data_IF_472935119098
#
_entry.id   IF_472935119098
#
_cell.length_a   1.000
_cell.length_b   1.000
_cell.length_c   1.000
_cell.angle_alpha   90.00
_cell.angle_beta   90.00
_cell.angle_gamma   90.00
#
_symmetry.space_group_name_H-M   'P 1'
#
loop_
_entity.id
_entity.type
_entity.pdbx_description
1 polymer ?
#
# COMPACT_ATOMS: atom_id res chain seq x y z
N UNK A 1 0.15 0.23 1.12
CA UNK A 1 -0.40 -1.02 1.21
C UNK A 1 -1.42 -1.19 0.66
N UNK A 2 -1.77 -2.53 -0.29
CA UNK A 2 -2.99 -2.82 -0.57
C UNK A 2 -3.80 -3.92 -0.63
N UNK A 3 -5.19 -4.44 -0.52
CA UNK A 3 -5.48 -5.45 -0.39
C UNK A 3 -5.47 -7.09 -1.35
N UNK A 4 -5.50 -7.92 -0.88
CA UNK A 4 -5.21 -9.20 -1.82
C UNK A 4 -6.06 -9.32 -2.79
N UNK A 5 -7.43 -8.94 -2.25
CA UNK A 5 -8.60 -8.89 -3.30
C UNK A 5 -8.50 -7.62 -4.47
N UNK A 6 -8.50 -6.57 -4.08
CA UNK A 6 -7.86 -5.38 -4.93
C UNK A 6 -6.79 -5.44 -5.97
N UNK A 7 -5.44 -6.10 -5.38
CA UNK A 7 -4.45 -6.62 -6.11
C UNK A 7 -4.65 -7.89 -7.22
N UNK A 8 -5.68 -8.62 -7.01
CA UNK A 8 -6.04 -9.46 -8.22
C UNK A 8 -7.07 -9.09 -8.95
N UNK A 9 -8.35 -7.80 -8.51
CA UNK A 9 -8.69 -7.32 -9.04
C UNK A 9 -8.30 -6.43 -10.15
N UNK A 10 -7.22 -5.39 -10.05
CA UNK A 10 -6.22 -4.86 -10.86
C UNK A 10 -5.30 -5.85 -11.47
N UNK A 11 -5.47 -6.98 -11.54
CA UNK A 11 -4.35 -7.39 -12.30
C UNK A 11 -2.96 -7.03 -12.20
N UNK A 12 -2.83 -7.11 -10.54
CA UNK A 12 -1.45 -6.56 -10.22
C UNK A 12 -0.04 -7.95 -10.39
N UNK A 13 1.34 -7.20 -11.15
CA UNK A 13 2.15 -8.73 -10.44
C UNK A 13 2.99 -8.71 -9.01
N UNK A 14 2.01 -9.84 -8.59
CA UNK A 14 3.33 -10.16 -6.73
C UNK A 14 4.31 -10.10 -7.63
N UNK A 15 5.39 -10.05 -6.25
CA UNK A 15 6.67 -10.01 -6.13
C UNK A 15 6.94 -10.51 -4.78
N UNK A 16 7.36 -11.55 -4.35
CA UNK A 16 7.63 -12.67 -3.40
C UNK A 16 9.00 -12.59 -2.62
N UNK A 17 9.53 -11.81 -3.38
CA UNK A 17 11.34 -11.83 -3.08
C UNK A 17 11.45 -11.44 -1.55
N UNK A 18 10.52 -10.19 -1.51
CA UNK A 18 11.31 -9.47 0.04
C UNK A 18 9.94 -9.45 1.21
N UNK A 19 10.39 -9.74 1.95
CA UNK A 19 9.53 -10.28 3.18
C UNK A 19 10.49 -9.38 4.28
N UNK A 20 9.23 -8.45 5.14
CA UNK A 20 9.13 -7.64 6.07
C UNK A 20 8.14 -7.96 7.10
N UNK A 21 8.72 -7.81 8.51
CA UNK A 21 7.85 -8.26 9.76
C UNK A 21 7.21 -5.95 10.08
N UNK A 22 6.26 -6.04 10.24
CA UNK A 22 5.46 -5.03 10.44
C UNK A 22 4.69 -5.44 11.86
N UNK A 23 4.74 -4.09 12.95
CA UNK A 23 3.94 -3.98 14.11
C UNK A 23 2.60 -2.94 14.01
N UNK A 24 1.41 -3.20 13.80
CA UNK A 24 0.79 -2.10 14.05
C UNK A 24 0.16 -1.98 15.20
N UNK A 25 -1.29 -1.46 15.29
CA UNK A 25 -1.74 -0.57 16.72
C UNK A 25 -1.69 -2.28 17.40
N UNK A 26 -1.49 -2.07 18.76
CA UNK A 26 -1.76 -3.78 19.69
C UNK A 26 0.14 -4.45 19.67
N UNK A 27 0.97 -3.73 18.70
CA UNK A 27 2.19 -4.79 18.80
C UNK A 27 2.14 -5.61 18.58
N UNK A 28 1.00 -6.44 17.95
CA UNK A 28 1.21 -8.04 17.14
C UNK A 28 2.13 -7.91 15.94
N UNK A 29 3.28 -8.53 15.74
CA UNK A 29 4.17 -9.12 14.52
C UNK A 29 3.16 -9.46 13.10
N UNK A 30 2.98 -8.61 12.26
CA UNK A 30 2.48 -9.75 11.12
C UNK A 30 3.95 -9.09 10.21
N UNK A 31 4.01 -10.53 9.58
CA UNK A 31 4.44 -10.76 8.17
C UNK A 31 3.77 -10.56 7.22
N UNK A 32 4.25 -9.90 5.93
CA UNK A 32 4.52 -9.48 4.67
C UNK A 32 5.34 -10.02 3.30
N UNK A 33 4.61 -10.63 2.92
CA UNK A 33 5.66 -11.44 1.78
C UNK A 33 5.12 -11.15 0.56
N UNK A 34 4.14 -10.22 0.38
CA UNK A 34 4.20 -9.76 -1.09
C UNK A 34 4.22 -8.15 -1.28
N UNK A 35 4.53 -7.76 -2.31
CA UNK A 35 4.74 -6.58 -2.73
C UNK A 35 4.09 -6.97 -4.70
N UNK A 36 3.61 -5.46 -5.14
CA UNK A 36 3.04 -4.82 -6.14
C UNK A 36 3.62 -3.81 -6.44
N UNK A 37 4.71 -3.56 -7.65
CA UNK A 37 4.59 -2.17 -8.43
C UNK A 37 3.01 -1.79 -8.77
N UNK A 38 2.80 -0.33 -8.57
CA UNK A 38 1.20 0.04 -8.86
C UNK A 38 2.02 1.58 -9.09
N UNK A 39 0.77 1.68 -9.57
CA UNK A 39 0.74 3.55 -10.59
C UNK A 39 -0.55 3.94 -9.60
N UNK A 40 -0.16 4.98 -8.80
CA UNK A 40 -1.43 6.26 -8.01
C UNK A 40 -1.16 7.11 -8.81
N UNK A 41 -2.75 7.46 -9.36
CA UNK A 41 -2.95 8.71 -10.08
C UNK A 41 -3.70 9.79 -8.85
N UNK A 42 -3.06 11.08 -8.58
CA UNK A 42 -3.56 11.82 -7.63
C UNK A 42 -3.88 13.12 -8.52
N UNK A 43 -5.31 13.74 -8.98
CA UNK A 43 -6.06 14.46 -9.93
C UNK A 43 -5.89 14.31 -10.72
N UNK A 44 -5.63 15.02 -11.78
CA UNK A 44 -5.71 14.98 -13.33
C UNK A 44 -4.59 14.28 -14.31
N UNK A 45 -3.05 14.83 -13.47
CA UNK A 45 -1.86 14.42 -14.42
C UNK A 45 -0.76 13.74 -12.97
N UNK A 46 -1.18 14.03 -11.70
CA UNK A 46 0.17 13.62 -10.86
C UNK A 46 0.01 11.82 -10.85
N UNK A 47 1.42 10.79 -11.37
CA UNK A 47 1.33 9.77 -11.71
C UNK A 47 2.57 9.20 -11.22
N UNK A 48 2.48 8.24 -9.49
CA UNK A 48 3.34 8.12 -8.78
C UNK A 48 3.57 6.23 -9.02
N UNK A 49 4.63 6.36 -9.09
CA UNK A 49 4.93 4.79 -9.49
C UNK A 49 5.94 4.26 -7.85
N UNK A 50 4.94 3.07 -7.32
CA UNK A 50 5.82 2.97 -5.87
C UNK A 50 5.20 1.70 -5.91
N UNK A 51 5.94 0.88 -5.11
CA UNK A 51 5.92 -0.60 -4.60
C UNK A 51 4.92 -0.43 -3.11
N UNK A 52 3.82 -1.46 -3.96
CA UNK A 52 2.75 -1.39 -2.79
C UNK A 52 2.71 -3.08 -1.76
N UNK A 53 3.05 -2.91 -0.97
CA UNK A 53 2.85 -4.24 0.34
C UNK A 53 1.61 -4.73 0.61
N UNK A 54 1.33 -5.56 -0.22
CA UNK A 54 0.24 -6.70 0.09
C UNK A 54 0.17 -7.25 1.18
N UNK A 55 -1.03 -7.01 2.29
CA UNK A 55 -1.12 -7.52 3.44
C UNK A 55 -2.86 -7.16 3.55
N UNK A 56 -3.18 -8.38 4.79
CA UNK A 56 -4.51 -7.61 5.05
C UNK A 56 -4.38 -7.00 6.23
N UNK A 57 -5.17 -5.58 5.59
CA UNK A 57 -5.37 -3.73 6.21
C UNK A 57 -6.03 -3.63 7.27
N UNK A 58 -7.31 -4.58 7.37
CA UNK A 58 -8.29 -4.59 8.09
C UNK A 58 -9.73 -4.39 7.34
N UNK A 59 -10.66 -5.14 7.92
CA UNK A 59 -12.24 -5.49 7.38
C UNK A 59 -12.70 -3.92 6.69
N UNK A 60 -13.08 -4.20 5.70
CA UNK A 60 -13.29 -2.69 4.83
C UNK A 60 -12.45 -2.23 4.24
N UNK A 61 -11.42 -2.67 4.61
CA UNK A 61 -10.34 -1.61 3.56
C UNK A 61 -9.31 -1.68 2.16
N UNK A 62 -9.27 -1.37 1.15
CA UNK A 62 -8.88 -1.87 -0.07
C UNK A 62 -7.43 -1.36 -0.01
N UNK A 63 -7.55 -0.01 0.92
CA UNK A 63 -6.02 0.44 0.04
C UNK A 63 -5.63 1.62 1.78
N UNK A 64 -4.57 1.37 2.33
CA UNK A 64 -3.72 1.82 3.43
C UNK A 64 -2.45 2.75 2.40
N UNK A 65 -2.72 4.31 2.37
CA UNK A 65 -1.42 5.35 1.49
C UNK A 65 -0.66 5.69 2.77
N UNK A 66 0.53 4.90 2.96
CA UNK A 66 1.76 5.44 4.06
C UNK A 66 2.16 7.00 4.13
N UNK A 67 3.43 7.58 5.02
CA UNK A 67 3.54 8.05 4.93
C UNK A 67 4.69 8.72 3.98
N UNK A 68 5.26 7.36 3.23
CA UNK A 68 5.85 7.46 2.37
C UNK A 68 5.13 7.81 0.76
N UNK A 69 4.07 7.78 0.86
CA UNK A 69 3.11 8.66 -0.38
C UNK A 69 2.47 9.74 -0.05
N UNK A 70 2.23 10.26 1.21
CA UNK A 70 1.56 11.40 1.36
C UNK A 70 3.01 12.45 1.52
N UNK A 71 4.01 11.87 1.91
CA UNK A 71 5.11 13.19 1.79
C UNK A 71 5.41 13.60 0.50
N UNK A 72 5.55 12.31 -0.29
CA UNK A 72 5.81 12.23 -1.89
C UNK A 72 4.87 13.64 -2.97
N UNK A 73 3.35 13.01 -2.22
CA UNK A 73 2.53 13.55 -2.97
C UNK A 73 2.16 15.03 -2.39
N UNK A 74 3.11 15.53 -1.37
CA UNK A 74 2.90 17.10 -0.76
C UNK A 74 1.79 17.15 0.26
N UNK A 75 1.00 16.12 0.14
CA UNK A 75 -0.57 15.57 1.12
C UNK A 75 -0.21 16.28 2.42
N UNK A 76 -0.85 17.54 3.26
CA UNK A 76 -0.86 18.01 4.12
C UNK A 76 -2.45 17.88 4.80
N UNK A 77 -2.69 17.88 5.79
CA UNK A 77 -3.79 17.58 7.27
C UNK A 77 -3.84 19.60 7.40
N UNK A 78 -4.89 20.04 7.17
CA UNK A 78 -5.35 20.76 7.50
C UNK A 78 -6.78 21.48 8.55
N UNK A 79 -6.35 22.21 9.40
CA UNK A 79 -7.00 22.12 10.42
C UNK A 79 -8.82 23.15 10.03
#
# INVERSE_FOLDING_TARGET
>A
MISLDLARKLKLKLHRQNQVKVSGLGGIPTQITASAEGKITLGTRVVYIMELWVANIGEGLDVLLGMDFMFRAGVRVSV
#
